data_IF_403283084323
#
_entry.id   IF_403283084323
#
_cell.length_a   1.000
_cell.length_b   1.000
_cell.length_c   1.000
_cell.angle_alpha   90.00
_cell.angle_beta   90.00
_cell.angle_gamma   90.00
#
_symmetry.space_group_name_H-M   'P 1'
#
loop_
_entity.id
_entity.type
_entity.pdbx_description
1 polymer ?
#
# COMPACT_ATOMS: atom_id res chain seq x y z
N UNK A 1 -2.33 24.75 7.58
CA UNK A 1 -2.41 23.14 6.82
C UNK A 1 -3.98 22.93 6.30
N UNK A 2 -4.27 22.20 5.58
CA UNK A 2 -5.72 22.00 5.29
C UNK A 2 -6.06 20.31 5.97
N UNK A 3 -6.99 20.28 6.50
CA UNK A 3 -7.41 19.31 7.29
C UNK A 3 -7.26 17.55 6.50
N UNK A 4 -6.85 17.67 4.85
CA UNK A 4 -7.04 16.38 4.59
C UNK A 4 -5.09 16.01 4.26
N UNK A 5 -4.34 17.28 4.16
CA UNK A 5 -3.11 16.85 4.55
C UNK A 5 -2.62 16.69 5.62
N UNK A 6 -3.01 16.86 6.87
CA UNK A 6 -3.18 16.64 8.07
C UNK A 6 -3.27 14.84 8.42
N UNK A 7 -4.32 14.52 8.16
CA UNK A 7 -4.79 12.55 7.59
C UNK A 7 -3.83 12.12 7.24
N UNK A 8 -3.57 12.84 5.84
CA UNK A 8 -2.45 11.59 5.14
C UNK A 8 -1.54 12.02 5.75
N UNK A 9 -0.88 12.86 6.49
CA UNK A 9 0.48 12.63 7.46
C UNK A 9 0.31 11.88 8.35
N UNK A 10 -1.10 11.75 9.23
CA UNK A 10 -1.25 10.67 10.28
C UNK A 10 -1.03 9.28 10.02
N UNK A 11 -1.70 9.09 8.64
CA UNK A 11 -1.93 7.71 7.68
C UNK A 11 -0.40 7.07 7.44
N UNK A 12 -0.09 8.06 7.50
CA UNK A 12 1.69 7.94 6.66
C UNK A 12 2.41 7.61 8.10
N UNK A 13 2.66 7.85 9.13
CA UNK A 13 3.30 8.01 10.58
C UNK A 13 2.32 6.57 11.00
N UNK A 14 1.23 6.13 10.88
CA UNK A 14 0.93 5.25 11.86
C UNK A 14 1.17 3.70 10.33
N UNK A 15 1.15 3.64 9.03
CA UNK A 15 1.73 2.82 8.10
C UNK A 15 3.14 2.77 8.59
N UNK A 16 4.15 3.99 8.13
CA UNK A 16 5.31 3.66 9.15
C UNK A 16 5.59 2.78 10.72
N UNK A 17 4.94 3.15 11.38
CA UNK A 17 5.04 2.56 12.73
C UNK A 17 4.67 0.91 13.13
N UNK A 18 3.84 1.17 11.78
CA UNK A 18 2.85 -0.58 11.80
C UNK A 18 4.25 -1.32 10.81
N UNK A 19 4.94 -0.76 10.02
CA UNK A 19 5.67 -1.83 9.06
C UNK A 19 6.92 -1.80 9.85
N UNK A 20 7.56 -1.03 10.68
CA UNK A 20 8.13 -0.95 11.88
C UNK A 20 8.02 -2.11 12.83
N UNK A 21 6.69 -1.93 13.61
CA UNK A 21 6.34 -3.24 14.31
C UNK A 21 6.26 -4.10 14.20
N UNK A 22 5.77 -4.75 12.58
CA UNK A 22 5.50 -5.78 12.01
C UNK A 22 7.16 -6.71 11.36
N UNK A 23 8.16 -5.58 10.79
CA UNK A 23 9.19 -6.39 10.45
C UNK A 23 10.17 -6.70 11.55
N UNK A 24 10.45 -5.24 12.39
CA UNK A 24 11.29 -5.27 13.49
C UNK A 24 11.47 -6.47 14.90
N UNK A 25 9.65 -5.89 15.02
CA UNK A 25 9.68 -6.92 16.21
C UNK A 25 8.80 -8.30 16.25
N UNK A 26 8.03 -8.46 15.25
CA UNK A 26 7.23 -9.66 15.09
C UNK A 26 8.14 -10.26 13.91
N UNK A 27 8.79 -10.00 13.53
CA UNK A 27 9.81 -10.77 12.64
C UNK A 27 8.40 -11.27 11.48
N UNK A 28 7.83 -10.70 10.78
CA UNK A 28 6.78 -11.23 9.74
C UNK A 28 7.62 -11.38 8.62
N UNK A 29 7.11 -12.30 7.51
CA UNK A 29 7.32 -11.75 6.10
C UNK A 29 7.42 -10.84 5.26
N UNK A 30 7.88 -10.41 4.28
CA UNK A 30 8.15 -9.00 3.68
C UNK A 30 6.60 -9.27 3.04
N UNK A 31 5.98 -10.18 3.07
CA UNK A 31 4.55 -10.35 2.51
C UNK A 31 3.18 -8.94 3.40
N UNK A 32 3.74 -9.12 4.25
CA UNK A 32 2.86 -7.99 5.40
C UNK A 32 3.32 -6.73 4.92
N UNK A 33 4.06 -6.12 5.01
CA UNK A 33 5.05 -5.14 4.53
C UNK A 33 3.98 -4.62 2.80
N UNK A 34 4.04 -5.67 2.15
CA UNK A 34 3.33 -5.01 0.63
C UNK A 34 1.76 -4.97 1.12
N UNK A 35 1.02 -5.75 2.23
CA UNK A 35 -0.13 -5.67 2.43
C UNK A 35 -0.40 -4.40 3.42
N UNK A 36 0.59 -3.72 3.69
CA UNK A 36 0.42 -2.27 4.95
C UNK A 36 -0.07 -1.69 3.38
N UNK A 37 1.28 -1.56 2.57
CA UNK A 37 1.53 -0.71 1.81
C UNK A 37 0.53 -0.10 0.95
N UNK A 38 -0.24 -1.48 0.53
CA UNK A 38 -1.03 -1.27 -0.55
C UNK A 38 -2.83 -0.82 0.01
N UNK A 39 -3.01 -1.25 1.60
CA UNK A 39 -3.74 -0.42 2.10
C UNK A 39 -3.41 1.04 2.73
N UNK A 40 -2.28 1.83 3.05
CA UNK A 40 -2.25 2.40 2.54
C UNK A 40 -2.20 3.43 1.67
N UNK A 41 -1.74 2.80 0.60
CA UNK A 41 -2.33 3.64 -1.28
C UNK A 41 -3.28 3.59 -0.81
N UNK A 42 -4.12 2.61 -0.67
CA UNK A 42 -5.58 2.82 -1.01
C UNK A 42 -6.14 3.88 -0.63
N UNK A 43 -5.73 4.07 1.08
CA UNK A 43 -6.52 5.21 1.88
C UNK A 43 -6.25 6.61 1.16
N UNK A 44 -4.75 6.63 0.93
CA UNK A 44 -4.29 7.72 0.05
C UNK A 44 -5.55 8.03 -0.96
N UNK A 45 -5.28 7.16 -1.88
CA UNK A 45 -6.55 7.01 -2.99
C UNK A 45 -7.37 7.32 -3.06
N UNK A 46 -8.63 7.28 -2.02
CA UNK A 46 -9.58 7.47 -0.99
C UNK A 46 -9.60 9.27 -0.56
N UNK A 47 -8.62 9.76 0.06
CA UNK A 47 -8.64 10.86 0.45
C UNK A 47 -8.48 12.14 -0.59
N UNK A 48 -7.40 11.56 -1.67
CA UNK A 48 -7.26 12.29 -3.05
C UNK A 48 -8.61 12.74 -3.92
N UNK A 49 -9.17 11.16 -4.02
CA UNK A 49 -10.14 11.33 -5.11
C UNK A 49 -11.69 11.75 -4.34
N UNK A 50 -12.09 11.65 -2.81
CA UNK A 50 -13.29 12.27 -2.55
C UNK A 50 -13.02 13.25 -1.55
N UNK A 51 -12.05 13.61 -1.30
CA UNK A 51 -11.68 15.09 -0.36
C UNK A 51 -11.24 15.97 -1.04
N UNK A 52 -10.23 15.53 -2.01
CA UNK A 52 -9.41 16.66 -2.67
C UNK A 52 -9.66 16.91 -4.41
N UNK A 53 -11.27 16.20 -4.37
CA UNK A 53 -11.27 16.28 -5.65
C UNK A 53 -10.50 15.85 -6.59
N UNK A 54 -9.68 15.37 -6.91
CA UNK A 54 -8.74 14.61 -8.06
C UNK A 54 -9.04 14.27 -9.19
N UNK A 55 -8.74 13.87 -10.09
CA UNK A 55 -8.91 13.30 -11.54
C UNK A 55 -8.40 11.79 -10.76
N UNK A 56 -8.93 10.86 -11.22
CA UNK A 56 -9.32 9.50 -11.03
C UNK A 56 -7.38 9.13 -11.01
N UNK A 57 -7.04 9.15 -12.59
CA UNK A 57 -6.20 9.39 -12.70
C UNK A 57 -4.52 9.60 -11.78
N UNK A 58 -5.03 11.00 -11.51
CA UNK A 58 -4.06 11.85 -10.71
C UNK A 58 -3.79 11.17 -9.44
N UNK A 59 -5.22 11.50 -8.98
CA UNK A 59 -5.32 10.42 -7.54
C UNK A 59 -4.74 8.96 -7.18
N UNK A 60 -4.87 8.48 -8.31
CA UNK A 60 -4.19 6.65 -8.57
C UNK A 60 -2.53 6.82 -8.45
N UNK A 61 -2.26 7.68 -9.33
CA UNK A 61 -0.42 7.76 -9.91
C UNK A 61 -0.10 8.36 -8.84
N UNK A 62 -0.76 9.51 -8.08
CA UNK A 62 0.46 10.06 -6.99
C UNK A 62 0.00 8.94 -5.32
N UNK A 63 -1.11 8.29 -5.22
CA UNK A 63 -1.21 7.22 -3.98
C UNK A 63 -0.62 6.19 -4.19
N UNK A 64 -0.79 4.91 -5.55
CA UNK A 64 -0.14 3.94 -5.35
C UNK A 64 0.72 3.88 -5.95
N UNK A 65 2.35 3.70 -5.85
CA UNK A 65 3.46 3.46 -5.69
C UNK A 65 3.33 1.80 -7.05
N UNK A 66 3.84 2.42 -8.35
CA UNK A 66 3.54 1.85 -9.54
C UNK A 66 4.22 0.09 -9.17
N UNK A 67 5.71 0.72 -8.67
CA UNK A 67 6.84 -0.45 -8.26
C UNK A 67 5.64 -1.27 -7.35
N UNK A 68 5.52 -1.05 -6.67
CA UNK A 68 4.73 -1.40 -5.46
C UNK A 68 3.51 -2.46 -6.10
N UNK A 69 2.55 -2.17 -7.20
CA UNK A 69 1.72 -2.60 -7.44
C UNK A 69 2.36 -3.97 -8.41
N UNK A 70 3.07 -3.27 -9.23
CA UNK A 70 4.02 -4.26 -10.08
C UNK A 70 4.52 -5.91 -9.22
N UNK A 71 5.59 -5.13 -8.47
CA UNK A 71 5.79 -6.39 -7.50
C UNK A 71 4.39 -7.30 -6.90
N UNK A 72 3.64 -7.17 -6.77
CA UNK A 72 2.74 -7.62 -5.36
C UNK A 72 1.86 -8.18 -6.41
N UNK A 73 1.15 -8.09 -7.67
CA UNK A 73 1.09 -8.89 -9.12
C UNK A 73 2.08 -9.55 -9.83
N UNK A 74 3.26 -9.73 -9.77
CA UNK A 74 4.23 -10.59 -10.23
C UNK A 74 4.23 -11.79 -9.09
N UNK A 75 4.81 -11.19 -8.02
CA UNK A 75 4.79 -11.93 -6.29
C UNK A 75 3.43 -13.33 -6.74
N UNK A 76 2.09 -12.62 -6.76
CA UNK A 76 0.94 -13.07 -6.84
C UNK A 76 0.76 -14.28 -8.32
N UNK A 77 1.32 -13.90 -9.15
CA UNK A 77 1.59 -14.40 -10.32
C UNK A 77 2.12 -15.83 -10.44
N UNK A 78 3.62 -15.69 -9.68
CA UNK A 78 4.99 -16.59 -9.61
C UNK A 78 3.91 -17.90 -8.34
N UNK A 79 3.34 -17.31 -7.06
CA UNK A 79 2.84 -18.14 -6.29
C UNK A 79 1.70 -18.90 -6.36
N UNK A 80 1.32 -18.09 -7.47
CA UNK A 80 -0.13 -19.59 -8.20
C UNK A 80 0.59 -20.61 -8.53
N UNK A 81 1.56 -19.56 -10.26
CA UNK A 81 1.81 -21.28 -11.02
C UNK A 81 2.94 -22.30 -10.06
N UNK A 82 3.55 -21.56 -8.92
CA UNK A 82 4.18 -22.45 -8.14
C UNK A 82 3.23 -23.75 -8.02
N UNK A 83 2.41 -23.37 -7.05
CA UNK A 83 1.30 -24.05 -6.24
C UNK A 83 0.57 -24.95 -7.39
N UNK A 84 0.57 -24.50 -8.74
CA UNK A 84 0.24 -25.22 -10.09
C UNK A 84 1.23 -26.55 -10.51
N UNK A 85 2.04 -26.39 -10.19
CA UNK A 85 3.57 -26.79 -10.37
C UNK A 85 3.79 -28.08 -9.76
N UNK A 86 2.96 -28.09 -8.12
CA UNK A 86 3.25 -29.20 -7.20
C UNK A 86 2.24 -30.22 -7.23
N UNK A 87 1.40 -29.95 -7.55
CA UNK A 87 0.03 -30.64 -8.07
C UNK A 87 0.42 -31.85 -8.88
#
# INVERSE_FOLDING_TARGET
>A
MSAPYVVMLLLTIIAVTMMIIICMVLDKSMIYMFIILFIHSTLLFIIRYFWQNKEFGEAFTRSFDLVTIAIVVIFTILKFNKTKSSE
#
